data_IF_309620817637
#
_entry.id   IF_309620817637
#
_cell.length_a   1.000
_cell.length_b   1.000
_cell.length_c   1.000
_cell.angle_alpha   90.00
_cell.angle_beta   90.00
_cell.angle_gamma   90.00
#
_symmetry.space_group_name_H-M   'P 1'
#
loop_
_entity.id
_entity.type
_entity.pdbx_description
1 polymer ?
#
# COMPACT_ATOMS: atom_id res chain seq x y z
N UNK A 1 -60.41 -6.76 4.41
CA UNK A 1 -59.21 -7.69 3.91
C UNK A 1 -58.30 -6.60 3.34
N UNK A 2 -57.67 -6.00 3.58
CA UNK A 2 -55.88 -5.75 3.24
C UNK A 2 -55.27 -5.75 4.27
N UNK A 3 -54.45 -6.28 4.01
CA UNK A 3 -53.33 -6.99 5.05
C UNK A 3 -51.89 -6.01 4.51
N UNK A 4 -51.55 -4.90 5.49
CA UNK A 4 -50.26 -3.99 5.49
C UNK A 4 -48.88 -5.06 5.22
N UNK A 5 -48.45 -5.36 4.15
CA UNK A 5 -47.04 -5.98 4.39
C UNK A 5 -46.26 -4.89 5.13
N UNK A 6 -46.04 -4.74 6.04
CA UNK A 6 -44.73 -3.91 6.53
C UNK A 6 -43.01 -4.84 5.46
N UNK A 7 -42.19 -4.17 5.20
CA UNK A 7 -40.89 -4.64 4.41
C UNK A 7 -40.05 -3.86 5.68
N UNK A 8 -39.13 -4.89 6.17
CA UNK A 8 -38.43 -5.03 7.11
C UNK A 8 -36.97 -3.83 6.39
N UNK A 9 -36.24 -2.96 6.84
CA UNK A 9 -35.12 -2.14 6.55
C UNK A 9 -33.89 -2.85 6.94
N UNK A 10 -33.11 -3.28 6.20
CA UNK A 10 -31.61 -4.18 6.25
C UNK A 10 -30.79 -3.07 6.53
N UNK A 11 -30.52 -2.55 7.66
CA UNK A 11 -29.59 -1.61 8.70
C UNK A 11 -28.47 -1.72 9.70
N UNK A 12 -30.04 -2.84 10.50
CA UNK A 12 -29.29 -3.47 11.55
C UNK A 12 -28.40 -4.96 11.56
N UNK A 13 -28.74 -5.40 10.61
CA UNK A 13 -27.85 -6.78 10.48
C UNK A 13 -26.00 -6.81 9.98
N UNK A 14 -26.20 -5.97 9.23
CA UNK A 14 -24.90 -5.36 8.27
C UNK A 14 -23.94 -4.80 9.17
N UNK A 15 -23.90 -4.10 10.41
CA UNK A 15 -23.28 -3.55 10.92
C UNK A 15 -22.80 -4.38 12.40
N UNK A 16 -23.68 -5.77 12.60
CA UNK A 16 -23.46 -6.55 13.47
C UNK A 16 -22.54 -7.51 12.88
N UNK A 17 -22.62 -8.00 11.48
CA UNK A 17 -21.93 -8.71 10.73
C UNK A 17 -20.86 -8.30 10.60
N UNK A 18 -20.24 -7.08 10.19
CA UNK A 18 -19.35 -6.32 10.05
C UNK A 18 -18.26 -6.26 11.19
N UNK A 19 -18.92 -6.27 12.32
CA UNK A 19 -18.26 -5.63 14.10
C UNK A 19 -17.60 -7.33 14.21
N UNK A 20 -18.52 -8.70 14.05
CA UNK A 20 -18.25 -9.52 14.39
C UNK A 20 -17.29 -10.41 13.36
N UNK A 21 -17.09 -10.07 12.07
CA UNK A 21 -15.99 -10.35 11.33
C UNK A 21 -14.69 -9.73 12.29
N UNK A 22 -14.78 -8.61 12.43
CA UNK A 22 -13.44 -8.12 12.87
C UNK A 22 -13.07 -8.43 14.18
N UNK A 23 -14.60 -9.10 15.26
CA UNK A 23 -14.31 -9.33 16.51
C UNK A 23 -13.21 -10.88 16.28
N UNK A 24 -13.80 -11.48 15.25
CA UNK A 24 -13.39 -12.89 14.72
C UNK A 24 -11.46 -12.86 14.54
N UNK A 25 -11.05 -11.90 13.84
CA UNK A 25 -10.02 -11.63 13.53
C UNK A 25 -8.88 -10.86 14.57
N UNK A 26 -9.40 -10.63 15.76
CA UNK A 26 -8.99 -9.79 17.09
C UNK A 26 -8.33 -11.28 17.75
N UNK A 27 -9.44 -11.80 17.91
CA UNK A 27 -9.40 -13.11 18.54
C UNK A 27 -8.62 -13.91 17.44
N UNK A 28 -8.26 -14.42 16.49
CA UNK A 28 -7.11 -15.09 15.53
C UNK A 28 -6.01 -14.73 15.96
N UNK A 29 -5.84 -13.02 15.87
CA UNK A 29 -4.39 -12.42 16.08
C UNK A 29 -3.87 -12.59 17.39
N UNK A 30 -4.87 -12.93 18.53
CA UNK A 30 -4.40 -13.46 19.72
C UNK A 30 -4.11 -14.95 19.75
N UNK A 31 -4.73 -15.68 18.99
CA UNK A 31 -4.26 -17.33 19.10
C UNK A 31 -3.00 -17.14 18.48
N UNK A 32 -2.94 -16.38 17.11
CA UNK A 32 -1.54 -16.63 16.25
C UNK A 32 -0.39 -16.36 16.98
N UNK A 33 -0.64 -14.55 18.09
CA UNK A 33 0.34 -14.32 18.78
C UNK A 33 0.87 -15.33 19.78
N UNK A 34 -0.14 -15.79 20.85
CA UNK A 34 -0.16 -16.65 21.45
C UNK A 34 0.94 -18.13 21.21
N UNK A 35 0.48 -18.71 20.07
CA UNK A 35 1.54 -19.68 19.49
C UNK A 35 2.64 -19.33 18.73
N UNK A 36 3.27 -18.04 18.52
CA UNK A 36 4.85 -17.94 18.15
C UNK A 36 5.14 -17.60 19.89
N UNK A 37 4.30 -16.66 20.45
CA UNK A 37 5.43 -16.93 21.85
C UNK A 37 5.75 -17.94 22.41
N UNK A 38 4.75 -18.93 22.26
CA UNK A 38 4.88 -20.37 22.90
C UNK A 38 5.71 -21.46 21.92
N UNK A 39 6.15 -21.02 21.32
CA UNK A 39 7.66 -21.80 20.22
C UNK A 39 8.60 -20.73 19.88
N UNK A 40 8.86 -20.53 20.98
CA UNK A 40 10.30 -19.38 21.23
C UNK A 40 11.62 -20.01 20.20
N UNK A 41 11.98 -21.34 19.92
CA UNK A 41 12.43 -22.17 19.19
C UNK A 41 12.28 -22.83 17.76
N UNK A 42 10.84 -22.09 17.65
CA UNK A 42 10.56 -22.64 16.51
C UNK A 42 10.69 -21.65 15.16
N UNK A 43 10.52 -22.36 13.88
CA UNK A 43 10.96 -21.63 12.85
C UNK A 43 10.46 -20.38 12.51
N UNK A 44 9.73 -19.83 12.82
CA UNK A 44 8.79 -18.43 12.83
C UNK A 44 10.09 -17.42 13.43
N UNK A 45 9.88 -18.25 14.79
CA UNK A 45 10.64 -17.31 15.69
C UNK A 45 12.20 -16.79 15.05
N UNK A 46 12.78 -18.33 14.80
CA UNK A 46 14.25 -18.34 14.40
C UNK A 46 14.29 -17.59 12.67
N UNK A 47 13.59 -17.44 12.14
CA UNK A 47 13.12 -16.59 11.06
C UNK A 47 13.47 -14.55 11.34
N UNK A 48 12.78 -14.85 12.16
CA UNK A 48 12.81 -13.54 12.70
C UNK A 48 14.21 -12.65 13.05
N UNK A 49 15.04 -13.93 14.02
CA UNK A 49 15.92 -13.65 14.42
C UNK A 49 17.08 -13.18 13.64
N UNK A 50 16.87 -14.12 12.76
CA UNK A 50 18.23 -14.50 11.33
C UNK A 50 18.37 -13.26 10.58
N UNK A 51 17.04 -12.57 10.59
CA UNK A 51 16.64 -11.80 9.34
C UNK A 51 16.64 -10.16 10.81
N UNK A 52 17.02 -10.24 11.93
CA UNK A 52 16.81 -8.96 12.70
C UNK A 52 15.96 -8.48 13.14
N UNK A 53 14.86 -8.72 12.91
CA UNK A 53 13.59 -8.70 12.93
C UNK A 53 13.10 -9.06 14.24
N UNK A 54 13.52 -9.70 15.26
CA UNK A 54 13.33 -10.11 16.83
C UNK A 54 12.80 -9.56 17.98
N UNK A 55 12.55 -7.98 17.32
CA UNK A 55 11.94 -6.87 18.11
C UNK A 55 10.59 -7.21 18.33
N UNK A 56 10.18 -7.92 17.28
CA UNK A 56 8.89 -8.33 17.34
C UNK A 56 8.27 -9.21 18.04
N UNK A 57 9.47 -10.05 19.10
CA UNK A 57 9.17 -11.11 19.81
C UNK A 57 9.07 -10.67 21.14
N UNK A 58 9.21 -9.32 21.61
CA UNK A 58 9.47 -8.91 22.73
C UNK A 58 7.59 -8.18 23.00
N UNK A 59 7.67 -8.93 24.39
CA UNK A 59 6.26 -9.18 25.48
C UNK A 59 5.64 -7.49 25.20
N UNK A 60 6.15 -6.13 24.88
CA UNK A 60 5.80 -5.36 24.94
C UNK A 60 5.61 -4.31 23.33
N UNK A 61 5.94 -5.41 22.03
CA UNK A 61 6.10 -4.85 20.72
C UNK A 61 4.55 -4.19 20.70
N UNK A 62 4.61 -3.12 20.01
CA UNK A 62 3.60 -2.77 19.37
C UNK A 62 2.92 -3.62 18.05
N UNK A 63 3.91 -4.72 17.48
CA UNK A 63 3.46 -5.39 16.19
C UNK A 63 3.25 -6.47 16.84
N UNK A 64 1.62 -6.97 16.30
CA UNK A 64 0.94 -7.82 16.09
C UNK A 64 1.64 -8.79 15.13
N UNK A 65 2.54 -9.65 15.60
CA UNK A 65 3.38 -10.51 14.84
C UNK A 65 2.89 -11.97 15.58
N UNK A 66 2.37 -12.79 14.74
CA UNK A 66 1.74 -14.10 15.30
C UNK A 66 2.46 -14.99 14.16
N UNK A 67 2.56 -16.75 14.41
CA UNK A 67 2.33 -18.07 13.69
C UNK A 67 0.99 -18.56 13.95
N UNK A 68 0.84 -19.05 12.30
CA UNK A 68 0.37 -19.66 12.40
C UNK A 68 0.83 -21.50 12.36
N UNK A 69 0.46 -22.00 13.43
CA UNK A 69 0.71 -23.45 13.55
C UNK A 69 0.80 -24.51 12.19
N UNK A 70 1.39 -25.44 12.16
CA UNK A 70 1.22 -26.40 11.17
C UNK A 70 0.05 -27.20 11.21
N UNK A 71 -1.14 -27.64 10.96
CA UNK A 71 -2.14 -28.31 10.90
C UNK A 71 -3.54 -28.16 10.67
N UNK A 72 -4.39 -29.34 10.31
CA UNK A 72 -5.28 -28.83 9.37
C UNK A 72 -6.54 -27.74 10.11
N UNK A 73 -6.81 -27.97 11.39
CA UNK A 73 -8.00 -27.32 12.09
C UNK A 73 -7.79 -26.72 13.67
N UNK A 74 -6.51 -26.05 13.57
CA UNK A 74 -5.93 -25.65 14.78
C UNK A 74 -6.68 -24.73 15.37
N UNK A 75 -6.83 -23.20 14.30
CA UNK A 75 -7.45 -21.82 14.31
C UNK A 75 -8.97 -22.56 14.50
N UNK A 76 -9.47 -23.05 13.52
CA UNK A 76 -10.74 -23.57 13.16
C UNK A 76 -11.72 -23.61 14.72
N UNK A 77 -10.63 -24.96 15.07
CA UNK A 77 -10.90 -25.86 16.37
C UNK A 77 -10.55 -24.49 17.57
N UNK A 78 -10.06 -23.85 17.44
CA UNK A 78 -9.73 -22.59 18.46
C UNK A 78 -10.96 -21.70 18.57
N UNK A 79 -11.61 -21.24 17.45
CA UNK A 79 -12.87 -20.53 16.80
C UNK A 79 -13.70 -20.90 17.23
N UNK A 80 -13.93 -21.79 17.31
CA UNK A 80 -15.39 -23.04 17.73
C UNK A 80 -15.49 -23.02 19.04
N UNK A 81 -14.57 -22.54 19.44
CA UNK A 81 -14.60 -23.12 21.14
C UNK A 81 -14.49 -21.22 21.83
N UNK A 82 -14.29 -20.16 20.99
CA UNK A 82 -14.60 -19.12 21.39
C UNK A 82 -16.11 -18.63 20.98
N UNK A 83 -16.91 -20.03 20.49
CA UNK A 83 -18.20 -19.22 20.21
C UNK A 83 -18.48 -18.80 18.60
N UNK A 84 -17.98 -18.60 17.79
CA UNK A 84 -17.85 -18.59 16.24
C UNK A 84 -18.30 -19.75 15.76
N UNK A 85 -19.51 -19.16 14.69
CA UNK A 85 -20.13 -20.37 13.88
C UNK A 85 -19.20 -20.19 12.66
N UNK A 86 -19.38 -21.43 12.11
CA UNK A 86 -18.81 -21.67 10.67
C UNK A 86 -18.44 -20.74 9.60
N UNK A 87 -19.81 -20.41 9.27
CA UNK A 87 -20.47 -19.06 8.38
C UNK A 87 -19.05 -17.76 8.75
N UNK A 88 -18.80 -17.44 9.84
CA UNK A 88 -17.96 -15.92 10.07
C UNK A 88 -16.82 -16.44 10.24
N UNK A 89 -16.41 -17.91 9.66
CA UNK A 89 -14.83 -18.07 9.89
C UNK A 89 -14.46 -18.40 8.13
N UNK A 90 -15.60 -18.48 7.66
CA UNK A 90 -15.77 -18.72 5.87
C UNK A 90 -15.64 -17.46 5.36
N UNK A 91 -16.93 -16.52 6.26
CA UNK A 91 -16.55 -14.88 5.79
C UNK A 91 -15.67 -14.12 6.04
N UNK A 92 -15.01 -14.21 6.98
CA UNK A 92 -13.67 -13.65 7.21
C UNK A 92 -12.66 -14.36 7.03
N UNK A 93 -12.27 -15.17 5.79
CA UNK A 93 -11.64 -15.58 5.38
C UNK A 93 -10.72 -16.73 6.10
N UNK A 94 -10.64 -17.01 7.14
CA UNK A 94 -10.03 -17.79 8.38
C UNK A 94 -10.14 -19.03 7.81
N UNK A 95 -11.37 -19.69 7.37
CA UNK A 95 -10.77 -21.17 6.65
C UNK A 95 -11.34 -21.09 5.72
N UNK A 96 -11.23 -22.60 5.15
CA UNK A 96 -11.54 -22.88 3.88
C UNK A 96 -12.60 -24.26 3.62
N UNK A 97 -13.22 -24.67 3.04
CA UNK A 97 -14.06 -25.95 3.31
C UNK A 97 -13.24 -27.07 2.34
N UNK A 98 -13.04 -27.95 2.75
CA UNK A 98 -12.70 -29.58 1.94
C UNK A 98 -13.58 -29.63 1.17
N UNK A 99 -12.99 -30.40 0.48
CA UNK A 99 -14.32 -31.71 -0.34
C UNK A 99 -15.27 -31.95 -0.46
N UNK A 100 -15.16 -32.53 0.99
CA UNK A 100 -15.71 -33.29 1.74
C UNK A 100 -16.97 -32.57 2.95
N UNK A 101 -16.41 -31.05 2.90
CA UNK A 101 -17.62 -30.22 3.66
C UNK A 101 -16.78 -29.91 4.63
N UNK A 102 -15.69 -30.67 5.51
CA UNK A 102 -14.99 -30.17 6.72
C UNK A 102 -14.35 -28.92 6.67
N UNK A 103 -14.32 -28.16 7.54
CA UNK A 103 -13.45 -26.81 7.46
C UNK A 103 -12.03 -26.46 7.87
N UNK A 104 -11.55 -26.32 7.53
CA UNK A 104 -9.58 -26.30 8.02
C UNK A 104 -9.09 -24.59 7.34
N UNK A 105 -7.60 -24.64 8.37
CA UNK A 105 -7.60 -23.05 8.41
C UNK A 105 -6.97 -22.87 7.63
N UNK A 106 -7.26 -21.69 6.38
CA UNK A 106 -6.72 -20.86 5.78
C UNK A 106 -5.44 -20.93 6.11
N UNK A 107 -4.71 -20.36 6.61
CA UNK A 107 -3.03 -19.88 6.95
C UNK A 107 -2.31 -21.15 7.70
N UNK A 108 -1.61 -21.53 7.49
CA UNK A 108 -1.32 -23.28 7.82
C UNK A 108 0.53 -22.64 7.83
N UNK A 109 1.27 -22.96 8.94
CA UNK A 109 2.68 -23.03 8.87
C UNK A 109 3.15 -21.53 8.53
N UNK A 110 2.82 -20.51 8.96
CA UNK A 110 3.13 -19.66 8.17
C UNK A 110 3.33 -18.04 9.71
N UNK A 111 4.49 -17.55 9.86
CA UNK A 111 4.39 -16.52 10.16
C UNK A 111 3.06 -15.12 9.81
N UNK A 112 2.65 -14.61 10.53
CA UNK A 112 1.62 -14.17 10.62
C UNK A 112 1.64 -12.77 10.93
N UNK A 113 1.34 -11.50 9.86
CA UNK A 113 1.33 -10.24 9.76
C UNK A 113 -0.28 -9.45 9.61
N UNK A 114 -0.72 -8.89 10.71
CA UNK A 114 -2.09 -8.24 10.96
C UNK A 114 -2.42 -7.27 9.86
N UNK A 115 -3.07 -7.13 8.79
CA UNK A 115 -3.66 -6.03 8.19
C UNK A 115 -4.66 -5.00 8.08
N UNK A 116 -4.60 -3.98 8.28
CA UNK A 116 -5.26 -3.21 9.00
C UNK A 116 -6.04 -2.17 7.38
N UNK A 117 -7.59 -1.71 8.40
CA UNK A 117 -8.18 -0.55 7.24
C UNK A 117 -7.81 1.00 7.84
N UNK A 118 -8.62 1.77 7.00
CA UNK A 118 -8.54 3.22 7.31
C UNK A 118 -8.99 3.37 8.81
N UNK A 119 -9.43 2.48 9.45
CA UNK A 119 -9.95 3.24 10.69
C UNK A 119 -8.95 2.33 11.95
N UNK A 120 -8.07 1.60 11.03
CA UNK A 120 -7.16 0.46 11.54
C UNK A 120 -7.42 -0.69 12.34
N UNK A 121 -8.96 -0.78 12.24
CA UNK A 121 -9.34 -1.93 12.86
C UNK A 121 -8.43 -3.54 11.79
N UNK A 122 -9.03 -4.17 12.23
CA UNK A 122 -7.74 -5.40 11.95
C UNK A 122 -8.95 -6.52 11.05
N UNK A 123 -8.35 -6.48 9.48
CA UNK A 123 -9.50 -6.84 8.73
C UNK A 123 -8.87 -7.59 7.63
N UNK A 124 -7.52 -8.34 7.95
CA UNK A 124 -7.32 -9.79 7.28
C UNK A 124 -5.71 -10.07 7.73
N UNK A 125 -4.88 -10.77 7.09
CA UNK A 125 -4.16 -11.22 7.57
C UNK A 125 -2.94 -11.28 6.33
N UNK A 126 -1.87 -11.16 6.15
CA UNK A 126 -0.32 -11.62 5.35
C UNK A 126 0.36 -12.79 6.26
N UNK A 127 -0.01 -13.56 5.60
CA UNK A 127 0.92 -14.94 5.94
C UNK A 127 2.22 -15.49 5.04
N UNK A 128 3.35 -15.52 5.73
CA UNK A 128 4.49 -15.95 5.04
C UNK A 128 5.11 -17.22 5.87
N UNK A 129 5.33 -18.18 4.44
CA UNK A 129 5.54 -18.82 4.15
C UNK A 129 7.11 -19.60 4.30
N UNK A 130 7.43 -20.87 5.02
CA UNK A 130 8.70 -21.41 4.60
C UNK A 130 8.69 -22.78 3.87
N UNK A 131 9.77 -22.91 3.07
CA UNK A 131 10.08 -23.78 2.40
C UNK A 131 9.35 -23.74 0.39
N UNK A 132 8.91 -24.73 0.52
CA UNK A 132 8.56 -24.23 -1.32
C UNK A 132 7.07 -24.19 -1.32
N UNK A 133 6.47 -23.61 -0.06
CA UNK A 133 5.16 -23.21 0.22
C UNK A 133 4.91 -22.00 -0.93
N UNK A 134 3.64 -21.78 -1.43
CA UNK A 134 3.73 -20.16 -1.77
C UNK A 134 3.95 -18.73 -0.52
N UNK A 135 4.76 -18.37 -1.01
CA UNK A 135 5.77 -17.62 -0.14
C UNK A 135 4.99 -16.50 0.77
N UNK A 136 4.28 -15.78 0.21
CA UNK A 136 3.19 -14.85 0.98
C UNK A 136 2.19 -15.72 0.55
N UNK A 137 0.87 -15.56 1.26
CA UNK A 137 -0.57 -15.54 1.81
C UNK A 137 -1.15 -14.50 2.29
N UNK A 138 -2.54 -14.27 0.84
CA UNK A 138 -3.12 -13.02 1.69
C UNK A 138 -4.27 -13.56 2.10
N UNK A 139 -5.14 -13.08 3.24
CA UNK A 139 -6.26 -12.74 3.26
C UNK A 139 -7.75 -12.78 2.29
N UNK A 140 -8.08 -13.88 1.58
CA UNK A 140 -9.27 -13.42 0.10
C UNK A 140 -9.88 -12.01 0.39
N UNK A 141 -10.54 -11.67 -0.40
CA UNK A 141 -10.91 -10.83 -0.49
C UNK A 141 -12.95 -10.96 0.24
N UNK A 142 -12.76 -10.08 1.00
CA UNK A 142 -14.20 -10.43 2.01
C UNK A 142 -15.13 -9.04 2.28
N UNK A 143 -15.95 -8.93 2.91
CA UNK A 143 -16.96 -8.15 2.83
C UNK A 143 -15.77 -6.45 3.72
N UNK A 144 -15.05 -7.12 4.77
CA UNK A 144 -14.07 -5.79 5.19
C UNK A 144 -12.80 -6.35 4.74
N UNK A 145 -12.28 -6.83 4.24
CA UNK A 145 -10.75 -7.05 2.89
C UNK A 145 -10.70 -6.83 2.47
N UNK A 146 -10.07 -5.69 1.60
CA UNK A 146 -9.71 -5.47 0.16
C UNK A 146 -8.39 -5.22 -0.01
N UNK A 147 -7.54 -5.94 -1.20
CA UNK A 147 -5.95 -5.54 -1.02
C UNK A 147 -5.53 -4.29 -1.11
N UNK A 148 -6.54 -3.82 -1.51
CA UNK A 148 -5.89 -2.07 -2.30
C UNK A 148 -6.72 -0.89 -1.59
N UNK A 149 -6.85 -1.99 -0.07
CA UNK A 149 -7.43 -0.71 1.12
C UNK A 149 -6.72 -1.11 2.07
N UNK A 150 -6.82 -2.34 2.32
CA UNK A 150 -5.84 -2.78 3.50
C UNK A 150 -3.96 -2.84 3.34
N UNK A 151 -3.32 -2.68 4.28
CA UNK A 151 -2.12 -1.97 4.95
C UNK A 151 -1.54 -3.29 6.28
N UNK A 152 -0.53 -2.96 5.95
CA UNK A 152 0.67 -3.71 7.75
C UNK A 152 1.43 -2.90 7.80
N UNK A 153 1.58 -2.52 9.40
CA UNK A 153 2.31 -1.69 9.86
C UNK A 153 2.03 -0.60 10.76
N UNK A 154 1.09 0.09 10.22
CA UNK A 154 0.28 0.84 10.35
C UNK A 154 -0.42 1.39 11.87
N UNK A 155 -1.22 0.27 12.36
CA UNK A 155 -1.23 0.19 13.71
C UNK A 155 -0.93 -0.05 14.99
N UNK A 156 0.82 -0.79 14.68
CA UNK A 156 1.46 -0.55 15.44
C UNK A 156 2.88 0.35 15.33
N UNK A 157 2.17 1.73 14.75
CA UNK A 157 3.25 2.60 14.37
C UNK A 157 2.44 4.27 14.66
N UNK A 158 1.43 4.01 14.92
CA UNK A 158 -0.01 5.21 14.96
C UNK A 158 0.46 6.20 15.31
N UNK A 159 1.29 6.08 16.97
CA UNK A 159 1.40 7.22 17.82
C UNK A 159 2.93 7.89 17.18
N UNK A 160 3.44 7.02 16.53
CA UNK A 160 4.90 7.53 15.68
C UNK A 160 4.61 8.19 14.69
N UNK A 161 3.53 8.16 13.70
CA UNK A 161 3.02 8.64 12.52
C UNK A 161 2.74 10.58 13.08
N UNK A 162 1.51 10.02 14.75
CA UNK A 162 0.96 11.06 15.27
C UNK A 162 2.04 12.11 15.52
N UNK A 163 3.21 11.84 16.01
CA UNK A 163 4.81 12.24 16.32
C UNK A 163 5.47 12.64 15.46
N UNK A 164 5.00 12.65 13.95
CA UNK A 164 5.52 13.40 12.93
C UNK A 164 6.98 12.44 12.09
N UNK A 165 6.55 11.22 12.23
CA UNK A 165 7.73 10.62 11.55
C UNK A 165 7.15 10.40 10.08
N UNK A 166 7.98 10.14 8.97
CA UNK A 166 7.92 10.12 7.70
C UNK A 166 7.67 8.88 7.64
N UNK A 167 6.13 8.20 6.32
CA UNK A 167 5.35 7.19 6.13
C UNK A 167 6.99 6.43 5.56
N UNK A 168 6.53 5.12 5.18
CA UNK A 168 7.89 4.64 4.26
C UNK A 168 7.31 3.34 3.56
N UNK A 169 6.71 3.91 2.42
CA UNK A 169 5.64 2.55 1.78
C UNK A 169 7.09 1.61 1.22
N UNK A 170 6.48 0.39 1.32
CA UNK A 170 7.82 -0.75 0.84
C UNK A 170 6.38 -1.66 0.44
N UNK A 171 7.07 -2.92 -0.20
CA UNK A 171 6.34 -3.99 -0.82
C UNK A 171 6.11 -5.42 0.55
N UNK A 172 7.21 -5.38 1.02
CA UNK A 172 7.05 -6.94 2.08
C UNK A 172 6.79 -6.16 3.26
N UNK A 173 5.98 -7.06 4.46
CA UNK A 173 6.07 -6.59 5.68
C UNK A 173 7.47 -6.93 6.09
N UNK A 174 8.59 -7.72 5.52
CA UNK A 174 9.87 -7.94 6.26
C UNK A 174 10.49 -6.35 6.45
N UNK A 175 10.20 -5.52 4.91
CA UNK A 175 10.90 -4.46 4.89
C UNK A 175 10.29 -3.51 5.53
N UNK A 176 8.79 -3.59 6.21
CA UNK A 176 7.85 -2.47 6.97
C UNK A 176 8.60 -2.43 8.58
N UNK A 177 9.15 -3.54 9.14
CA UNK A 177 9.08 -4.08 10.06
C UNK A 177 11.03 -3.44 10.41
N UNK A 178 11.86 -3.77 9.05
CA UNK A 178 12.91 -3.11 8.97
C UNK A 178 13.26 -1.40 9.35
N UNK A 179 12.83 -1.13 8.40
CA UNK A 179 11.93 0.14 8.55
C UNK A 179 11.88 0.88 10.22
N UNK A 180 10.71 0.29 10.54
CA UNK A 180 10.28 0.41 11.93
C UNK A 180 11.23 0.25 13.17
N UNK A 181 12.38 -0.62 12.77
CA UNK A 181 13.90 -0.36 13.86
C UNK A 181 14.62 0.48 13.53
N UNK A 182 14.67 1.56 12.83
CA UNK A 182 15.27 2.10 12.28
C UNK A 182 15.40 3.89 13.29
N UNK A 183 14.67 3.64 14.48
CA UNK A 183 14.29 4.54 15.08
C UNK A 183 12.67 5.23 15.03
N UNK A 184 12.99 6.56 15.53
CA UNK A 184 11.10 7.02 15.51
C UNK A 184 10.93 7.99 14.20
N UNK A 185 11.77 8.16 13.37
CA UNK A 185 11.36 9.18 12.39
C UNK A 185 11.02 8.83 11.11
N UNK A 186 10.66 7.24 11.32
CA UNK A 186 10.40 6.50 10.29
C UNK A 186 9.07 5.29 10.75
N UNK A 187 8.00 5.49 9.78
CA UNK A 187 7.31 4.10 9.65
C UNK A 187 7.04 3.29 8.39
N UNK A 188 7.87 1.92 8.55
CA UNK A 188 7.52 0.94 7.71
C UNK A 188 5.99 0.81 7.50
N UNK A 189 5.77 0.32 6.42
CA UNK A 189 4.28 0.62 5.82
C UNK A 189 4.32 -0.88 4.93
N UNK A 190 3.71 -1.90 4.45
CA UNK A 190 3.56 -2.27 3.78
C UNK A 190 2.33 -2.62 3.24
N UNK A 191 2.49 -2.89 1.51
CA UNK A 191 1.09 -3.41 0.35
C UNK A 191 0.86 -4.90 0.77
N UNK A 192 -0.46 -5.15 0.34
CA UNK A 192 -0.47 -6.49 1.02
C UNK A 192 -0.82 -7.26 -0.94
N UNK A 193 0.81 -7.17 -1.45
CA UNK A 193 0.99 -7.93 -3.02
C UNK A 193 0.03 -6.60 -3.84
N UNK A 194 0.36 -5.78 -4.20
CA UNK A 194 -0.24 -4.86 -5.18
C UNK A 194 0.34 -3.69 -5.56
N UNK A 195 0.13 -3.20 -6.46
CA UNK A 195 0.59 -1.63 -6.78
C UNK A 195 0.20 -0.91 -5.71
N UNK A 196 0.87 0.04 -5.16
CA UNK A 196 0.54 1.40 -4.54
C UNK A 196 -1.23 2.00 -5.09
N UNK A 197 -1.89 1.72 -4.35
CA UNK A 197 -3.64 2.55 -4.85
C UNK A 197 -3.91 3.86 -4.32
N UNK A 198 -4.66 4.53 -4.60
CA UNK A 198 -5.11 6.22 -4.28
C UNK A 198 -5.09 5.67 -2.59
N UNK A 199 -6.31 4.15 -2.65
CA UNK A 199 -7.09 4.58 -1.46
C UNK A 199 -5.86 3.70 -0.41
N UNK A 200 -5.20 3.24 -0.95
CA UNK A 200 -3.84 2.72 0.36
C UNK A 200 -3.20 4.15 0.67
N UNK A 201 -2.75 5.62 -0.05
CA UNK A 201 -2.09 6.51 0.12
C UNK A 201 -3.16 7.16 1.01
N UNK A 202 -4.14 7.26 0.74
CA UNK A 202 -5.54 8.26 1.85
C UNK A 202 -5.65 7.22 3.67
N UNK A 203 -5.31 5.87 3.45
CA UNK A 203 -5.10 5.46 4.55
C UNK A 203 -3.67 6.18 5.29
N UNK A 204 -2.66 5.98 4.25
CA UNK A 204 -1.70 6.17 4.80
C UNK A 204 -1.50 7.89 5.51
N UNK A 205 -2.01 8.71 4.87
CA UNK A 205 -2.26 10.17 5.22
C UNK A 205 -3.32 10.73 6.33
N UNK A 206 -4.50 9.82 6.07
CA UNK A 206 -4.86 9.81 7.50
C UNK A 206 -4.31 9.65 8.66
N UNK A 207 -3.27 8.95 8.81
CA UNK A 207 -2.75 8.65 9.96
C UNK A 207 -1.39 9.35 10.46
N UNK A 208 -0.76 9.69 9.06
CA UNK A 208 0.32 10.73 9.06
C UNK A 208 0.07 11.91 9.40
N UNK A 209 1.14 12.75 9.71
CA UNK A 209 0.86 13.88 10.45
C UNK A 209 2.10 14.93 9.67
N UNK A 210 2.71 14.20 8.84
CA UNK A 210 3.65 15.07 7.63
C UNK A 210 3.04 14.53 6.55
N UNK A 211 3.14 15.72 5.45
CA UNK A 211 3.19 15.85 4.28
C UNK A 211 3.90 15.06 3.54
N UNK A 212 5.00 13.85 3.93
CA UNK A 212 6.02 13.60 2.93
C UNK A 212 6.10 12.12 3.29
N UNK A 213 6.00 11.38 2.08
CA UNK A 213 5.93 10.10 1.99
C UNK A 213 7.27 9.89 0.83
N UNK A 214 7.74 8.53 1.90
CA UNK A 214 9.10 7.96 0.94
C UNK A 214 8.68 6.09 0.62
N UNK A 215 8.90 6.14 -0.71
CA UNK A 215 9.02 5.21 -1.19
C UNK A 215 9.82 4.30 -1.48
N UNK A 216 10.37 3.37 -0.80
CA UNK A 216 11.51 1.99 -0.47
C UNK A 216 11.11 1.04 -0.91
N UNK A 217 11.19 0.87 -2.63
CA UNK A 217 11.08 -0.70 -3.20
C UNK A 217 12.92 -1.20 -3.43
N UNK A 218 12.89 -2.89 -3.99
CA UNK A 218 13.82 -3.11 -4.15
C UNK A 218 14.10 -1.97 -5.65
N UNK A 219 15.90 -2.30 -5.39
CA UNK A 219 16.84 -0.95 -5.90
C UNK A 219 16.95 -1.41 -7.22
N UNK A 220 16.02 -3.02 -7.93
CA UNK A 220 16.52 -2.88 -9.42
C UNK A 220 15.82 -2.60 -10.40
N UNK A 221 15.37 -2.65 -11.69
CA UNK A 221 14.31 -1.97 -12.58
C UNK A 221 12.95 -1.76 -12.22
N UNK A 222 12.48 -3.48 -11.83
CA UNK A 222 11.68 -3.59 -11.51
C UNK A 222 10.72 -2.79 -10.42
N UNK A 223 11.76 -2.52 -9.29
CA UNK A 223 11.44 -1.98 -7.79
C UNK A 223 11.04 -0.53 -8.34
N UNK A 224 12.09 -0.03 -8.86
CA UNK A 224 12.38 1.22 -9.64
C UNK A 224 11.00 1.57 -10.24
N UNK A 225 10.79 0.87 -11.30
CA UNK A 225 9.28 1.20 -11.65
C UNK A 225 7.96 0.84 -11.25
N UNK A 226 7.90 0.31 -10.19
CA UNK A 226 7.10 0.44 -9.06
C UNK A 226 6.77 1.30 -8.69
N UNK A 227 8.01 1.78 -8.38
CA UNK A 227 8.24 2.98 -7.46
C UNK A 227 7.62 4.79 -8.13
N UNK A 228 8.34 4.50 -9.57
CA UNK A 228 7.53 5.65 -10.48
C UNK A 228 5.60 5.33 -10.76
N UNK A 229 5.51 4.10 -10.48
CA UNK A 229 4.20 3.94 -11.11
C UNK A 229 2.92 4.53 -9.60
N UNK A 230 3.44 4.15 -8.68
CA UNK A 230 2.94 4.96 -7.61
C UNK A 230 3.12 6.33 -7.19
N UNK A 231 3.91 7.24 -8.19
CA UNK A 231 3.88 8.69 -8.20
C UNK A 231 2.54 9.48 -8.16
N UNK A 232 1.77 8.82 -8.61
CA UNK A 232 0.57 9.45 -8.89
C UNK A 232 -1.00 9.14 -8.22
N UNK A 233 -0.51 8.11 -7.60
CA UNK A 233 -1.53 7.87 -6.06
C UNK A 233 -0.99 8.60 -4.67
N UNK A 234 0.46 8.76 -4.88
CA UNK A 234 0.83 9.68 -3.92
C UNK A 234 0.87 11.00 -3.81
N UNK A 235 1.31 11.54 -5.17
CA UNK A 235 1.21 12.86 -5.34
C UNK A 235 -0.59 13.43 -5.41
N UNK A 236 -1.50 12.54 -5.37
CA UNK A 236 -2.66 12.96 -4.91
C UNK A 236 -3.37 13.91 -3.54
N UNK A 237 -2.52 13.09 -2.12
CA UNK A 237 -2.55 12.98 -1.23
C UNK A 237 -1.33 13.80 -0.39
N UNK A 238 -0.25 13.62 -0.91
CA UNK A 238 1.44 13.78 -0.32
C UNK A 238 1.77 15.17 -1.04
N UNK A 239 2.47 16.06 -0.38
CA UNK A 239 2.95 16.98 -1.32
C UNK A 239 4.35 17.33 -1.73
N UNK A 240 5.00 15.80 -0.54
CA UNK A 240 6.15 15.61 -0.82
C UNK A 240 5.96 13.99 -1.11
N UNK A 241 6.57 13.50 -2.49
CA UNK A 241 6.38 12.26 -2.44
C UNK A 241 7.87 11.56 -2.91
N UNK A 242 8.55 11.20 -2.16
CA UNK A 242 10.09 10.91 -2.08
C UNK A 242 10.41 9.29 -2.02
N UNK A 243 11.64 9.15 -2.70
CA UNK A 243 12.40 7.59 -2.98
C UNK A 243 13.52 8.08 -2.43
N UNK A 244 13.81 6.68 -1.60
CA UNK A 244 15.14 5.90 -1.30
C UNK A 244 15.61 5.67 -1.63
N UNK A 245 16.90 5.65 -2.72
CA UNK A 245 17.85 4.92 -3.24
C UNK A 245 18.01 3.66 -2.60
N UNK A 246 18.14 2.21 -2.63
CA UNK A 246 18.66 1.26 -2.84
C UNK A 246 19.80 0.98 -3.22
N UNK A 247 21.06 0.03 -2.76
CA UNK A 247 21.43 -0.64 -3.32
C UNK A 247 20.88 -1.78 -4.62
N UNK A 248 21.62 -1.98 -5.66
CA UNK A 248 20.98 -3.21 -6.81
C UNK A 248 21.06 -4.35 -6.16
N UNK A 249 19.65 -4.98 -6.47
CA UNK A 249 19.23 -6.32 -5.96
C UNK A 249 18.64 -6.61 -4.84
N UNK A 250 18.69 -5.53 -3.39
CA UNK A 250 18.57 -5.67 -2.56
C UNK A 250 16.71 -4.74 -2.05
N UNK A 251 16.08 -5.68 -1.11
CA UNK A 251 14.89 -5.04 -0.47
C UNK A 251 14.99 -4.71 0.68
N UNK A 252 14.88 -3.59 1.04
CA UNK A 252 15.20 -3.17 2.43
C UNK A 252 15.21 -3.52 3.83
N UNK A 253 14.65 -4.78 3.52
CA UNK A 253 15.04 -6.10 4.67
C UNK A 253 16.60 -6.56 4.44
N UNK A 254 16.56 -6.62 3.66
CA UNK A 254 18.21 -6.89 2.99
C UNK A 254 19.34 -6.29 3.37
N UNK A 255 18.93 -4.55 2.70
CA UNK A 255 19.97 -4.09 3.49
C UNK A 255 19.93 -3.73 4.97
N UNK A 256 18.99 -4.16 5.86
CA UNK A 256 18.70 -3.89 7.13
C UNK A 256 19.82 -5.08 7.73
N UNK A 257 19.63 -6.59 7.45
CA UNK A 257 20.30 -7.49 7.73
C UNK A 257 21.73 -7.37 7.83
N UNK A 258 22.27 -6.83 6.34
CA UNK A 258 23.61 -6.80 6.23
C UNK A 258 24.06 -5.44 6.58
N UNK A 259 23.78 -4.06 7.17
CA UNK A 259 24.21 -3.06 7.13
C UNK A 259 22.58 -2.09 7.28
N UNK A 260 22.59 -1.95 8.67
CA UNK A 260 21.48 -1.27 8.99
C UNK A 260 21.61 0.59 8.87
N UNK A 261 22.91 0.67 9.08
CA UNK A 261 23.22 2.35 9.05
C UNK A 261 23.24 2.68 7.21
N UNK A 262 23.35 1.63 6.39
CA UNK A 262 22.72 1.87 4.90
C UNK A 262 21.83 2.27 4.93
N UNK A 263 20.69 1.19 5.29
CA UNK A 263 19.02 1.35 5.07
C UNK A 263 18.71 3.29 5.83
N UNK A 264 19.39 3.33 6.89
CA UNK A 264 19.20 4.67 7.76
C UNK A 264 19.68 6.00 7.03
N UNK A 265 21.05 5.66 6.33
CA UNK A 265 21.61 6.74 5.32
C UNK A 265 20.28 6.89 4.02
N UNK A 266 19.88 5.72 3.32
CA UNK A 266 19.29 6.06 2.41
C UNK A 266 18.05 6.50 2.71
N UNK A 267 17.24 6.47 4.22
CA UNK A 267 15.85 6.74 4.48
C UNK A 267 16.54 8.73 5.06
N UNK A 268 17.94 8.65 5.20
CA UNK A 268 17.77 9.91 5.40
C UNK A 268 18.47 11.25 4.29
N UNK A 269 18.63 10.80 3.06
CA UNK A 269 18.87 11.22 2.26
C UNK A 269 17.89 10.52 0.92
N UNK A 270 16.72 10.85 1.55
CA UNK A 270 15.73 10.66 -0.17
C UNK A 270 15.39 11.44 -0.60
N UNK A 271 15.32 11.68 -1.82
CA UNK A 271 15.40 12.22 -3.32
C UNK A 271 13.68 12.58 -3.89
N UNK A 272 13.22 13.50 -4.45
CA UNK A 272 12.08 13.56 -5.26
C UNK A 272 11.72 12.05 -6.13
N UNK A 273 10.45 11.19 -5.78
CA UNK A 273 10.36 10.53 -6.86
C UNK A 273 10.44 11.18 -8.29
N UNK A 274 9.75 11.92 -8.72
CA UNK A 274 9.58 12.83 -9.76
C UNK A 274 11.16 12.49 -10.73
N UNK A 275 11.99 13.06 -9.75
CA UNK A 275 13.49 13.27 -10.78
C UNK A 275 13.82 11.63 -11.12
N UNK A 276 13.39 10.59 -10.26
CA UNK A 276 13.68 9.32 -10.71
C UNK A 276 12.64 8.94 -11.53
N UNK A 277 11.10 9.06 -11.85
CA UNK A 277 10.35 8.91 -12.91
C UNK A 277 11.31 10.17 -14.48
N UNK A 278 11.36 11.10 -14.15
CA UNK A 278 11.76 11.62 -14.94
C UNK A 278 13.21 11.20 -15.63
N UNK A 279 14.59 10.85 -15.20
CA UNK A 279 15.37 10.06 -15.33
C UNK A 279 15.23 8.86 -16.12
N UNK A 280 14.15 8.17 -15.46
CA UNK A 280 13.83 6.59 -16.23
C UNK A 280 12.82 6.72 -17.55
N UNK A 281 12.38 7.78 -17.93
CA UNK A 281 11.79 8.37 -19.23
C UNK A 281 12.84 8.52 -19.74
N UNK A 282 13.33 9.69 -19.56
CA UNK A 282 14.76 9.78 -20.39
C UNK A 282 15.48 8.58 -20.98
N UNK A 283 16.00 7.61 -20.17
CA UNK A 283 16.26 6.32 -20.57
C UNK A 283 16.06 5.75 -21.78
N UNK A 284 14.52 6.09 -22.11
CA UNK A 284 14.22 4.78 -23.03
C UNK A 284 14.25 6.11 -24.54
N UNK A 285 14.52 7.28 -24.37
CA UNK A 285 15.46 7.94 -25.13
C UNK A 285 16.87 7.97 -25.62
N UNK A 286 17.68 7.39 -24.60
CA UNK A 286 19.28 6.94 -24.98
C UNK A 286 19.72 7.07 -26.06
N UNK A 287 18.46 5.95 -26.64
CA UNK A 287 19.52 5.00 -28.53
C UNK A 287 19.19 5.59 -29.59
N UNK A 288 18.56 7.67 -29.06
CA UNK A 288 17.87 7.86 -30.16
C UNK A 288 18.48 9.50 -30.18
N UNK A 289 19.00 9.91 -29.06
CA UNK A 289 19.72 11.41 -28.65
C UNK A 289 20.41 12.15 -29.72
N UNK A 290 21.06 11.51 -30.40
CA UNK A 290 21.81 11.85 -31.38
C UNK A 290 21.34 12.65 -32.31
N UNK A 291 19.94 12.31 -32.46
CA UNK A 291 18.85 13.42 -33.22
C UNK A 291 18.32 14.31 -32.67
N UNK A 292 18.16 15.62 -33.46
CA UNK A 292 17.26 16.75 -33.15
C UNK A 292 15.95 16.42 -32.41
N UNK A 293 15.11 15.42 -33.43
CA UNK A 293 14.41 14.53 -32.89
C UNK A 293 13.86 14.04 -31.60
N UNK A 294 15.03 13.37 -31.56
CA UNK A 294 14.96 12.27 -30.32
C UNK A 294 15.59 13.09 -29.47
N UNK A 295 15.62 13.72 -28.95
CA UNK A 295 15.99 15.05 -27.90
C UNK A 295 14.36 15.79 -27.74
N UNK A 296 14.11 16.29 -28.64
CA UNK A 296 12.56 17.15 -28.63
C UNK A 296 11.97 16.27 -27.91
N UNK A 297 11.50 14.89 -29.00
CA UNK A 297 10.87 13.76 -28.33
C UNK A 297 10.87 13.12 -27.00
N UNK A 298 12.11 13.14 -26.26
CA UNK A 298 12.73 13.25 -25.05
C UNK A 298 11.96 14.06 -24.37
N UNK A 299 12.19 15.33 -24.36
CA UNK A 299 11.66 16.58 -23.58
C UNK A 299 10.20 16.38 -23.65
N UNK A 300 9.19 16.27 -25.01
CA UNK A 300 8.26 16.07 -25.03
C UNK A 300 7.55 14.62 -24.21
N UNK A 301 8.35 13.68 -23.93
CA UNK A 301 7.86 12.75 -22.90
C UNK A 301 7.78 13.04 -21.34
N UNK A 302 8.96 13.91 -20.98
CA UNK A 302 8.83 14.05 -19.58
C UNK A 302 7.83 15.39 -19.09
N UNK A 303 7.36 16.27 -19.88
CA UNK A 303 6.95 17.56 -20.00
C UNK A 303 6.11 17.20 -19.12
N UNK A 304 4.95 15.74 -19.22
CA UNK A 304 4.05 15.93 -17.85
C UNK A 304 3.98 15.86 -16.68
N UNK A 305 5.93 15.37 -16.63
CA UNK A 305 6.05 15.36 -14.89
C UNK A 305 6.44 16.30 -14.51
N UNK A 306 7.42 17.62 -15.60
CA UNK A 306 7.90 18.66 -14.93
C UNK A 306 6.76 19.74 -14.88
N UNK A 307 5.87 19.44 -15.81
CA UNK A 307 4.22 20.41 -15.28
C UNK A 307 3.82 20.30 -14.25
N UNK A 308 4.05 19.54 -13.48
CA UNK A 308 3.78 18.94 -11.95
C UNK A 308 3.87 20.24 -11.40
N UNK A 309 5.53 20.51 -11.12
CA UNK A 309 6.21 20.87 -10.00
C UNK A 309 5.94 22.59 -10.24
N UNK A 310 6.48 22.53 -8.62
CA UNK A 310 6.05 23.82 -8.42
C UNK A 310 6.83 25.12 -8.95
N UNK A 311 6.56 26.04 -9.50
CA UNK A 311 6.63 27.43 -10.16
C UNK A 311 9.00 27.33 -10.27
N UNK A 312 9.00 26.93 -8.85
CA UNK A 312 11.03 27.09 -9.14
C UNK A 312 11.46 26.05 -9.32
N UNK A 313 10.56 25.00 -9.22
CA UNK A 313 11.37 23.58 -9.89
C UNK A 313 11.06 23.32 -10.96
N UNK A 314 9.93 23.85 -11.94
CA UNK A 314 10.00 23.95 -13.19
C UNK A 314 11.28 24.92 -14.00
N UNK A 315 11.50 26.19 -13.31
CA UNK A 315 12.69 26.52 -14.43
C UNK A 315 13.88 25.65 -13.71
N UNK A 316 14.11 25.45 -12.87
CA UNK A 316 15.29 24.27 -12.41
C UNK A 316 15.16 23.36 -13.48
N UNK A 317 14.27 22.29 -13.62
CA UNK A 317 14.17 21.59 -14.37
C UNK A 317 14.46 21.91 -16.00
N UNK A 318 13.97 23.08 -16.87
CA UNK A 318 14.04 23.44 -17.63
C UNK A 318 15.64 23.54 -17.97
N UNK A 319 16.14 23.97 -16.97
CA UNK A 319 17.75 24.02 -17.52
C UNK A 319 18.52 22.79 -16.93
N UNK A 320 17.91 21.94 -16.34
CA UNK A 320 18.30 20.87 -16.14
C UNK A 320 18.40 20.05 -17.69
N UNK A 321 17.53 19.68 -18.00
CA UNK A 321 16.43 19.01 -19.23
C UNK A 321 17.84 19.82 -20.38
N UNK A 322 17.72 20.83 -20.74
CA UNK A 322 18.61 21.76 -21.61
C UNK A 322 19.80 21.58 -21.62
N UNK A 323 20.34 21.15 -20.35
CA UNK A 323 21.68 21.11 -20.61
C UNK A 323 22.01 19.26 -20.69
N UNK A 324 20.89 18.50 -20.40
CA UNK A 324 21.05 16.77 -20.72
C UNK A 324 21.07 16.56 -21.70
N UNK A 325 20.06 16.95 -22.82
CA UNK A 325 19.62 17.30 -23.76
C UNK A 325 20.30 17.92 -25.01
N UNK A 326 21.19 18.33 -24.34
CA UNK A 326 21.79 20.02 -25.33
C UNK A 326 20.97 20.59 -26.32
N UNK A 327 19.45 20.97 -25.71
CA UNK A 327 18.86 21.37 -26.88
C UNK A 327 18.90 22.89 -26.04
N UNK A 328 18.48 24.07 -27.21
CA UNK A 328 17.83 25.61 -26.56
C UNK A 328 16.89 25.08 -25.38
N UNK A 329 17.20 26.11 -24.45
CA UNK A 329 15.96 26.85 -22.65
C UNK A 329 15.09 26.99 -23.66
N UNK A 330 14.66 27.75 -25.13
CA UNK A 330 13.07 27.89 -24.99
C UNK A 330 12.65 27.34 -25.89
N UNK A 331 12.82 25.99 -26.54
CA UNK A 331 12.54 24.68 -27.05
C UNK A 331 12.14 23.74 -25.79
N UNK A 332 12.71 23.84 -24.87
CA UNK A 332 12.35 23.17 -23.72
C UNK A 332 11.26 23.80 -23.15
N UNK A 333 11.18 24.55 -23.03
CA UNK A 333 10.23 25.82 -22.65
C UNK A 333 9.11 25.43 -23.11
N UNK A 334 9.10 25.69 -24.37
CA UNK A 334 8.09 25.49 -25.13
C UNK A 334 7.24 24.34 -25.12
N UNK A 335 8.09 23.06 -25.13
CA UNK A 335 7.53 22.00 -25.18
C UNK A 335 6.77 21.46 -23.62
N UNK A 336 7.26 21.99 -22.67
CA UNK A 336 7.04 22.22 -21.29
C UNK A 336 5.70 22.40 -21.24
N UNK A 337 5.29 24.20 -21.76
CA UNK A 337 4.53 24.92 -21.68
C UNK A 337 3.35 24.19 -22.32
N UNK A 338 3.23 23.76 -23.28
CA UNK A 338 2.66 23.28 -24.44
C UNK A 338 2.16 21.81 -23.49
N UNK A 339 2.91 20.92 -22.68
CA UNK A 339 2.12 19.99 -21.74
C UNK A 339 1.11 20.29 -20.59
N UNK A 340 1.32 21.77 -20.40
CA UNK A 340 0.25 22.82 -19.20
C UNK A 340 -0.83 22.58 -20.07
N UNK A 341 -0.85 23.39 -21.59
CA UNK A 341 -2.27 23.23 -22.39
C UNK A 341 -3.03 22.34 -22.66
N UNK A 342 -2.33 21.62 -22.93
CA UNK A 342 -2.96 19.83 -23.31
C UNK A 342 -3.87 19.32 -22.09
N UNK A 343 -3.32 19.69 -21.21
CA UNK A 343 -3.65 19.59 -19.75
C UNK A 343 -5.19 20.14 -19.36
N UNK A 344 -4.98 21.27 -19.13
CA UNK A 344 -6.26 22.32 -19.18
C UNK A 344 -7.18 21.73 -20.09
N UNK A 345 -6.93 21.69 -21.27
CA UNK A 345 -8.07 20.39 -22.09
C UNK A 345 -8.27 19.52 -21.96
N UNK A 346 -7.67 18.52 -21.52
CA UNK A 346 -8.07 16.43 -21.02
C UNK A 346 -8.70 17.49 -19.80
N UNK A 347 -8.63 18.39 -18.94
CA UNK A 347 -9.26 18.20 -17.33
C UNK A 347 -10.77 18.84 -17.85
N UNK A 348 -10.57 19.88 -18.65
CA UNK A 348 -12.02 20.36 -19.27
C UNK A 348 -13.09 19.46 -19.76
N UNK A 349 -12.17 18.86 -20.83
CA UNK A 349 -12.94 17.63 -21.62
C UNK A 349 -13.86 16.49 -20.38
N UNK A 350 -12.99 15.89 -19.55
CA UNK A 350 -13.03 15.18 -18.48
C UNK A 350 -14.26 15.49 -17.79
N UNK A 351 -14.24 17.19 -17.17
CA UNK A 351 -15.04 17.51 -16.48
C UNK A 351 -16.88 17.52 -16.93
N UNK A 352 -16.48 18.15 -18.65
CA UNK A 352 -17.88 17.72 -19.72
C UNK A 352 -18.33 16.83 -19.86
N UNK A 353 -17.73 15.55 -19.75
CA UNK A 353 -17.40 14.26 -19.92
C UNK A 353 -18.37 13.93 -18.30
N UNK A 354 -18.00 13.64 -17.36
CA UNK A 354 -18.81 14.25 -15.99
C UNK A 354 -19.70 14.50 -15.53
N UNK A 355 -19.96 15.73 -15.86
CA UNK A 355 -21.59 16.50 -15.96
C UNK A 355 -21.94 16.00 -16.93
N UNK A 356 -21.90 15.12 -17.95
CA UNK A 356 -22.99 15.03 -19.11
C UNK A 356 -23.41 13.14 -18.69
N UNK A 357 -22.28 12.60 -18.03
CA UNK A 357 -22.88 11.71 -16.79
C UNK A 357 -24.08 11.79 -15.89
N UNK A 358 -23.54 12.61 -15.44
CA UNK A 358 -24.34 13.04 -13.98
C UNK A 358 -25.77 13.74 -14.44
N UNK A 359 -25.39 14.78 -15.78
CA UNK A 359 -26.91 15.36 -15.88
C UNK A 359 -28.00 13.81 -16.74
N UNK A 360 -26.97 12.74 -17.47
CA UNK A 360 -27.93 11.47 -18.15
C UNK A 360 -28.49 10.64 -17.06
N UNK A 361 -28.07 10.55 -16.09
CA UNK A 361 -28.51 9.70 -14.27
C UNK A 361 -29.91 10.43 -13.74
N UNK A 362 -29.59 12.36 -14.03
CA UNK A 362 -30.61 12.73 -13.69
C UNK A 362 -32.12 13.21 -14.57
N UNK A 363 -31.55 12.46 -15.93
CA UNK A 363 -32.51 12.84 -16.92
C UNK A 363 -33.17 11.43 -16.87
N UNK A 364 -32.69 9.98 -15.89
CA UNK A 364 -33.38 8.94 -16.03
C UNK A 364 -33.67 9.20 -15.47
N UNK A 365 -34.08 9.61 -14.35
CA UNK A 365 -34.99 9.80 -13.33
C UNK A 365 -36.17 10.54 -13.09
N UNK A 366 -37.55 9.66 -14.15
CA UNK A 366 -38.78 10.55 -13.74
C UNK A 366 -40.16 10.87 -12.86
N UNK A 367 -39.38 10.88 -11.39
CA UNK A 367 -40.04 10.92 -10.35
C UNK A 367 -39.41 12.25 -9.33
N UNK A 368 -39.05 13.26 -10.20
CA UNK A 368 -39.75 14.27 -9.17
C UNK A 368 -39.80 15.91 -9.56
N UNK A 369 -41.48 16.02 -9.99
CA UNK A 369 -41.59 16.92 -9.75
C UNK A 369 -42.70 17.16 -8.38
N UNK A 370 -42.51 18.21 -7.55
CA UNK A 370 -43.05 18.85 -6.62
C UNK A 370 -42.31 20.34 -7.01
N UNK A 371 -43.58 21.68 -7.44
CA UNK A 371 -43.64 22.87 -7.31
C UNK A 371 -44.86 23.27 -6.87
N UNK A 372 -44.39 24.06 -6.13
CA UNK A 372 -43.90 24.75 -4.65
C UNK A 372 -44.82 24.50 -3.82
#
# INVERSE_FOLDING_TARGET
>A
MQIQIHRPGDRGCDVSEHAQLIRVHEVAATFYRRELINTPDGWAAQHLRDRKLDGVLAPGSPWRVGYAPDGWSRLVGYLRRQGFDDKVLLDAGLASPTRNGYLIDRFRDRIMFVACDIDLHLVGFVGRARGDRVRYLNTPTTAIYRKSHALVGLDAQRDRLASGAVPVIVEGVPDALAVGQLGANWAGVSVCGTAITRQQAQVVRRHATTDAVIVALDGDFAGKTGAVRSLDALSAVFDQVLVADLPATLDPASVFEKDPDRLLAALSAPRPLVDLAIEMELARWDRVRDHISGQVNAVRAVAPLVSRLPANRVASEIARLSRALRLDSDIVSREVLAAVGLRTEQRQVRRRASRSADAADAAADPDCSWSP
#
